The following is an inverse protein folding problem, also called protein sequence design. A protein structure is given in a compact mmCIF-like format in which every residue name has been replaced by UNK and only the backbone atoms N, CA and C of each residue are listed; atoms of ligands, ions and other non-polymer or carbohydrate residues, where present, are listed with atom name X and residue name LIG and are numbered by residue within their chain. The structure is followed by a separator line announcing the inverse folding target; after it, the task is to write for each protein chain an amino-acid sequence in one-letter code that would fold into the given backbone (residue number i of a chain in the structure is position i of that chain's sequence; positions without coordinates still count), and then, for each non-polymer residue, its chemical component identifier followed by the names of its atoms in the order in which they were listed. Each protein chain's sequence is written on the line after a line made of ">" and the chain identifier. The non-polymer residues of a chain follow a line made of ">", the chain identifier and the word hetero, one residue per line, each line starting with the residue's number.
data_IF_835643719744
#
_entry.id   IF_835643719744
#
_cell.length_a   1.000
_cell.length_b   1.000
_cell.length_c   1.000
_cell.angle_alpha   90.00
_cell.angle_beta   90.00
_cell.angle_gamma   90.00
#
_symmetry.space_group_name_H-M   'P 1'
#
loop_
_entity.id
_entity.type
_entity.pdbx_description
1 polymer ?
#
# COMPACT_ATOMS: atom_id res chain seq x y z
N UNK A 1 -8.59 -10.62 0.67
CA UNK A 1 -8.04 -10.68 -0.83
C UNK A 1 -9.40 -9.83 -1.45
N UNK A 2 -8.53 -8.74 -2.26
CA UNK A 2 -9.82 -8.34 -3.40
C UNK A 2 -9.47 -8.75 -4.52
N UNK A 3 -10.63 -8.72 -5.75
CA UNK A 3 -10.67 -9.26 -6.64
C UNK A 3 -9.61 -9.54 -7.52
N UNK A 4 -9.07 -10.68 -8.40
CA UNK A 4 -8.39 -10.78 -9.15
C UNK A 4 -7.72 -9.93 -10.30
N UNK A 5 -8.80 -8.59 -10.27
CA UNK A 5 -7.98 -7.82 -11.01
C UNK A 5 -8.33 -6.11 -10.32
N UNK A 6 -8.78 -6.17 -8.92
CA UNK A 6 -8.56 -5.18 -8.26
C UNK A 6 -6.80 -4.83 -7.93
N UNK A 7 -6.99 -3.42 -7.82
CA UNK A 7 -5.34 -2.77 -7.69
C UNK A 7 -5.69 -1.78 -6.51
N UNK A 8 -4.57 -1.56 -5.46
CA UNK A 8 -4.88 0.00 -4.60
C UNK A 8 -4.33 1.09 -5.59
N UNK A 9 -5.38 2.05 -5.22
CA UNK A 9 -5.48 3.15 -6.60
C UNK A 9 -5.30 4.51 -5.37
N UNK A 10 -4.60 5.40 -5.39
CA UNK A 10 -4.12 6.71 -4.72
C UNK A 10 -4.20 7.61 -5.94
N UNK A 11 -5.03 8.91 -5.82
CA UNK A 11 -4.99 9.53 -6.54
C UNK A 11 -4.04 11.04 -6.07
N UNK A 12 -3.49 11.01 -4.77
CA UNK A 12 -2.81 11.79 -4.30
C UNK A 12 -1.66 11.60 -4.16
N UNK A 13 -1.08 10.01 -4.14
CA UNK A 13 0.09 9.34 -3.55
C UNK A 13 0.36 8.71 -4.47
N UNK A 14 0.59 9.10 -5.89
CA UNK A 14 1.46 8.35 -6.87
C UNK A 14 2.80 8.91 -7.73
N UNK A 15 2.82 7.87 -8.17
CA UNK A 15 4.51 8.12 -9.35
C UNK A 15 4.14 9.11 -10.56
N UNK A 16 4.77 10.04 -10.94
CA UNK A 16 4.06 10.50 -12.03
C UNK A 16 4.39 9.84 -13.25
N UNK A 17 5.05 8.66 -13.48
CA UNK A 17 5.08 7.91 -14.45
C UNK A 17 4.45 6.63 -14.64
N UNK A 18 3.21 6.84 -13.67
CA UNK A 18 1.94 5.89 -14.09
C UNK A 18 1.40 5.93 -15.23
N UNK A 19 0.73 5.27 -15.79
CA UNK A 19 0.35 5.21 -17.08
C UNK A 19 -1.49 5.93 -17.37
N UNK A 20 -1.56 6.47 -15.90
CA UNK A 20 -2.96 7.11 -15.56
C UNK A 20 -4.04 6.64 -15.27
N UNK A 21 -4.04 4.99 -14.73
CA UNK A 21 -4.96 4.78 -13.47
C UNK A 21 -4.64 4.79 -12.12
N UNK A 22 -3.56 5.25 -11.92
CA UNK A 22 -3.10 5.95 -10.21
C UNK A 22 -3.21 4.49 -9.63
N UNK A 23 -2.16 3.89 -9.91
CA UNK A 23 -2.07 2.32 -9.23
C UNK A 23 -0.46 2.49 -9.20
N UNK A 24 0.35 3.03 -9.63
CA UNK A 24 1.49 3.06 -8.79
C UNK A 24 1.89 3.88 -7.44
N UNK A 25 1.64 3.66 -6.45
CA UNK A 25 1.45 4.45 -5.17
C UNK A 25 3.11 4.98 -4.98
N UNK A 26 3.31 6.19 -4.17
CA UNK A 26 4.19 6.65 -3.54
C UNK A 26 4.19 6.19 -1.84
N UNK A 27 4.62 5.45 -1.76
CA UNK A 27 4.20 5.33 0.04
C UNK A 27 4.86 5.81 0.91
N UNK A 28 4.98 6.36 2.16
CA UNK A 28 5.66 7.01 2.93
C UNK A 28 6.00 6.27 3.72
N UNK A 29 7.03 5.97 4.03
CA UNK A 29 8.25 4.73 4.88
C UNK A 29 7.51 4.99 6.43
N UNK A 30 6.54 6.39 6.81
CA UNK A 30 6.14 6.24 7.80
C UNK A 30 4.85 5.39 8.07
N UNK A 31 4.48 4.81 7.30
CA UNK A 31 3.50 3.70 7.14
C UNK A 31 4.06 2.64 7.52
N UNK A 32 5.22 2.47 7.36
CA UNK A 32 5.88 1.07 7.88
C UNK A 32 5.07 0.78 9.33
N UNK A 33 5.53 -0.58 9.55
CA UNK A 33 5.49 -1.10 11.16
C UNK A 33 6.74 -0.52 11.80
N UNK A 34 6.70 -0.04 13.20
CA UNK A 34 7.81 0.44 14.00
C UNK A 34 8.41 -1.10 14.65
N UNK A 35 9.22 -1.62 13.54
CA UNK A 35 9.86 -2.71 14.50
C UNK A 35 11.22 -3.41 13.25
N UNK A 36 12.23 -2.66 14.30
CA UNK A 36 13.50 -2.37 13.36
C UNK A 36 14.20 -4.26 12.72
N UNK A 37 13.68 -5.48 13.74
CA UNK A 37 13.98 -6.63 13.58
C UNK A 37 13.31 -6.70 11.93
N UNK A 38 12.06 -6.25 11.55
CA UNK A 38 11.64 -6.89 10.19
C UNK A 38 11.62 -5.74 9.17
N UNK A 39 11.94 -4.41 9.42
CA UNK A 39 12.12 -3.24 8.72
C UNK A 39 13.43 -3.20 8.37
N UNK A 40 14.37 -3.17 9.66
CA UNK A 40 15.64 -3.04 9.32
C UNK A 40 15.94 -1.61 9.94
N UNK A 41 17.22 -0.85 9.37
CA UNK A 41 16.88 0.47 9.89
C UNK A 41 15.97 1.22 8.88
N UNK A 42 15.22 2.48 9.96
CA UNK A 42 14.30 3.14 9.17
C UNK A 42 14.93 3.93 8.57
N UNK A 43 14.50 3.89 7.06
CA UNK A 43 15.00 4.69 5.50
C UNK A 43 13.90 5.50 5.82
N UNK A 44 13.99 7.13 5.65
CA UNK A 44 13.39 7.90 5.38
C UNK A 44 12.44 8.73 3.81
N UNK A 45 13.31 7.54 3.11
CA UNK A 45 12.49 7.01 1.89
C UNK A 45 11.60 6.98 1.57
N UNK A 46 11.05 7.34 0.41
CA UNK A 46 9.34 6.74 0.21
C UNK A 46 9.45 5.16 -0.84
N UNK A 47 8.69 4.56 -0.36
CA UNK A 47 8.57 3.00 -1.12
C UNK A 47 7.68 3.65 -2.78
N UNK A 48 7.73 2.77 -3.48
CA UNK A 48 7.21 2.51 -4.75
C UNK A 48 6.17 0.98 -4.34
N UNK A 49 4.74 1.07 -4.86
CA UNK A 49 4.18 0.19 -4.19
C UNK A 49 2.96 -0.03 -5.91
N UNK A 50 2.95 -1.29 -6.36
CA UNK A 50 2.01 -1.45 -7.38
C UNK A 50 1.41 -2.86 -7.08
N UNK A 51 -0.06 -3.40 -6.90
CA UNK A 51 -0.29 -4.41 -6.44
C UNK A 51 -1.74 -4.27 -6.06
N UNK A 52 -2.60 -5.48 -5.86
CA UNK A 52 -3.70 -5.03 -5.06
C UNK A 52 -3.68 -5.06 -3.43
N UNK A 53 -4.61 -4.27 -2.99
CA UNK A 53 -5.05 -4.50 -1.68
C UNK A 53 -5.50 -5.58 -1.03
N UNK A 54 -5.00 -5.93 0.54
CA UNK A 54 -5.04 -6.90 1.32
C UNK A 54 -6.46 -6.04 2.75
N UNK A 55 -7.22 -6.83 3.24
CA UNK A 55 -8.38 -6.34 4.22
C UNK A 55 -7.37 -7.68 5.14
N UNK A 56 -6.95 -6.75 6.31
CA UNK A 56 -7.08 -7.69 7.43
C UNK A 56 -8.09 -7.73 8.23
N UNK A 57 -7.86 -9.17 9.38
CA UNK A 57 -9.11 -9.46 9.95
C UNK A 57 -8.36 -8.70 11.58
N UNK A 58 -9.13 -7.61 12.16
CA UNK A 58 -9.12 -7.23 13.11
C UNK A 58 -9.02 -7.67 14.63
N UNK A 59 -9.56 -8.96 14.65
CA UNK A 59 -9.95 -9.80 15.69
C UNK A 59 -8.38 -10.80 15.88
N UNK A 60 -7.72 -10.95 14.81
CA UNK A 60 -6.61 -11.93 14.98
C UNK A 60 -5.22 -11.24 15.64
N UNK A 61 -5.43 -11.77 16.27
CA UNK A 61 -3.89 -11.17 17.49
C UNK A 61 -2.60 -11.42 16.50
N UNK A 62 -2.83 -12.66 15.54
CA UNK A 62 -1.63 -12.87 14.64
C UNK A 62 -0.64 -12.40 13.70
N UNK A 63 -1.80 -11.27 13.28
CA UNK A 63 -1.71 -10.76 12.13
C UNK A 63 -1.01 -9.35 12.64
N UNK A 64 -0.19 -9.41 11.11
CA UNK A 64 1.13 -8.02 11.58
C UNK A 64 1.16 -6.98 10.18
N UNK A 65 0.64 -6.03 9.90
CA UNK A 65 0.54 -5.09 8.86
C UNK A 65 1.83 -4.31 8.85
N UNK A 66 2.94 -4.81 7.89
CA UNK A 66 4.31 -4.67 7.66
C UNK A 66 3.80 -3.26 7.00
N UNK A 67 3.22 -2.83 5.79
CA UNK A 67 3.34 -1.54 5.66
C UNK A 67 1.52 -1.81 4.97
N UNK A 68 0.79 -0.41 4.96
CA UNK A 68 -0.05 0.04 4.81
C UNK A 68 -0.36 1.02 3.68
N UNK A 69 -0.86 1.33 2.99
CA UNK A 69 -1.24 2.49 1.90
C UNK A 69 -1.92 3.93 2.90
N UNK A 70 -1.56 5.26 2.29
CA UNK A 70 -2.29 6.44 2.64
C UNK A 70 -3.83 5.80 2.64
N UNK A 71 -4.23 7.40 3.36
CA UNK A 71 -5.68 7.44 4.00
C UNK A 71 -6.62 7.44 3.08
N UNK A 72 -5.95 8.07 1.90
CA UNK A 72 -6.55 8.40 0.59
C UNK A 72 -6.34 7.15 0.00
N UNK A 73 -5.88 6.02 -0.21
CA UNK A 73 -5.67 5.10 -1.17
C UNK A 73 -6.92 4.04 -0.87
N UNK A 74 -7.84 3.61 -1.82
CA UNK A 74 -8.74 2.69 -1.79
C UNK A 74 -8.29 1.26 -2.89
N UNK A 75 -8.95 0.50 -3.18
CA UNK A 75 -8.79 -1.00 -3.73
C UNK A 75 -10.15 -1.05 -4.60
N UNK A 76 -9.94 -1.35 -5.76
CA UNK A 76 -10.49 -1.35 -7.05
C UNK A 76 -10.32 -1.62 -8.61
N UNK A 77 -11.17 -1.94 -9.06
CA UNK A 77 -10.77 -2.64 -10.53
C UNK A 77 -10.70 -1.93 -11.52
N UNK A 78 -9.38 -0.87 -11.98
CA UNK A 78 -9.43 0.38 -12.88
C UNK A 78 -10.08 0.11 -14.32
N UNK A 79 -10.44 -0.80 -14.72
CA UNK A 79 -10.69 -1.12 -15.88
C UNK A 79 -12.31 -1.85 -15.73
N UNK A 80 -12.95 -1.30 -14.83
CA UNK A 80 -14.60 -1.90 -14.77
C UNK A 80 -15.27 -1.13 -15.84
#
# INVERSE_FOLDING_TARGET
>A
MDEESAAVIDHFNYDQLDEGDHTRLVVSSKNLINAPIIVGAQNAQPLLFEGTGLILDKDNSLVLPILTADSTAYSYNPKS
#
